data_IF_702250734733
#
_entry.id   IF_702250734733
#
_cell.length_a   1.000
_cell.length_b   1.000
_cell.length_c   1.000
_cell.angle_alpha   90.00
_cell.angle_beta   90.00
_cell.angle_gamma   90.00
#
_symmetry.space_group_name_H-M   'P 1'
#
loop_
_entity.id
_entity.type
_entity.pdbx_description
1 polymer ?
#
# COMPACT_ATOMS: atom_id res chain seq x y z
N UNK A 1 13.90 -10.56 -19.81
CA UNK A 1 12.22 -9.47 -20.31
C UNK A 1 11.56 -10.24 -20.02
N UNK A 2 10.89 -10.29 -18.43
CA UNK A 2 9.55 -10.92 -18.44
C UNK A 2 8.11 -10.60 -19.18
N UNK A 3 7.50 -11.86 -19.28
CA UNK A 3 6.36 -11.61 -19.91
C UNK A 3 5.35 -11.19 -19.65
N UNK A 4 4.97 -9.53 -19.44
CA UNK A 4 3.56 -9.31 -19.23
C UNK A 4 2.17 -10.11 -19.59
N UNK A 5 1.61 -10.90 -19.10
CA UNK A 5 0.92 -11.66 -19.04
C UNK A 5 -0.62 -10.71 -19.45
N UNK A 6 -1.25 -10.71 -20.04
CA UNK A 6 -2.33 -9.60 -20.67
C UNK A 6 -3.26 -9.99 -19.43
N UNK A 7 -3.66 -8.86 -18.63
CA UNK A 7 -4.80 -8.36 -17.21
C UNK A 7 -6.06 -9.14 -17.94
N UNK A 8 -6.40 -9.36 -18.11
CA UNK A 8 -7.99 -10.00 -17.82
C UNK A 8 -8.81 -9.11 -17.83
N UNK A 9 -9.67 -8.70 -17.80
CA UNK A 9 -10.03 -7.17 -17.01
C UNK A 9 -11.82 -7.37 -16.88
N UNK A 10 -12.13 -9.16 -16.42
CA UNK A 10 -13.77 -8.91 -16.36
C UNK A 10 -14.37 -9.85 -14.58
N UNK A 11 -13.00 -10.46 -14.33
CA UNK A 11 -13.62 -11.55 -13.08
C UNK A 11 -13.10 -10.44 -12.03
N UNK A 12 -13.94 -10.47 -11.19
CA UNK A 12 -14.06 -9.91 -9.67
C UNK A 12 -13.68 -11.08 -9.01
N UNK A 13 -11.64 -10.68 -8.79
CA UNK A 13 -11.02 -11.91 -7.89
C UNK A 13 -11.50 -11.72 -6.40
N UNK A 14 -11.58 -13.54 -5.53
CA UNK A 14 -12.00 -13.45 -4.63
C UNK A 14 -11.43 -12.52 -4.13
N UNK A 15 -11.95 -11.89 -2.91
CA UNK A 15 -10.75 -10.83 -2.24
C UNK A 15 -9.71 -11.59 -1.87
N UNK A 16 -8.79 -11.78 -2.51
CA UNK A 16 -7.47 -12.73 -1.50
C UNK A 16 -7.63 -12.27 -0.52
N UNK A 17 -6.97 -13.66 0.67
CA UNK A 17 -6.46 -13.56 1.84
C UNK A 17 -5.22 -12.95 1.90
N UNK A 18 -5.11 -12.03 1.73
CA UNK A 18 -3.98 -11.15 1.74
C UNK A 18 -2.86 -11.62 2.53
N UNK A 19 -2.87 -12.17 3.73
CA UNK A 19 -1.69 -12.88 4.88
C UNK A 19 -1.64 -14.04 4.18
N UNK A 20 -2.55 -15.01 3.99
CA UNK A 20 -2.50 -16.57 3.28
C UNK A 20 -1.57 -16.08 2.18
N UNK A 21 -1.91 -15.01 1.31
CA UNK A 21 -1.02 -14.84 -0.25
C UNK A 21 0.23 -14.30 0.40
N UNK A 22 0.69 -13.63 1.13
CA UNK A 22 2.04 -12.88 1.75
C UNK A 22 2.75 -14.11 1.86
N UNK A 23 1.88 -15.25 2.89
CA UNK A 23 2.73 -15.74 3.62
C UNK A 23 3.52 -17.10 2.59
N UNK A 24 2.72 -17.07 1.32
CA UNK A 24 2.66 -18.27 0.27
C UNK A 24 4.10 -17.54 -0.81
N UNK A 25 4.26 -16.33 -1.55
CA UNK A 25 4.71 -15.85 -2.14
C UNK A 25 5.98 -15.14 -1.22
N UNK A 26 5.94 -14.63 -0.34
CA UNK A 26 6.64 -13.32 0.10
C UNK A 26 7.83 -13.73 1.02
N UNK A 27 9.14 -13.31 1.09
CA UNK A 27 10.26 -13.38 2.07
C UNK A 27 9.68 -13.76 3.37
N UNK A 28 9.61 -14.42 4.46
CA UNK A 28 9.73 -14.48 5.88
C UNK A 28 10.80 -14.00 6.72
N UNK A 29 10.65 -12.55 6.38
CA UNK A 29 11.53 -11.59 7.17
C UNK A 29 11.47 -10.64 8.67
N UNK A 30 9.75 -10.91 8.44
CA UNK A 30 8.89 -10.05 9.29
C UNK A 30 7.70 -10.62 10.06
N UNK A 31 7.32 -10.25 11.12
CA UNK A 31 6.29 -10.59 11.90
C UNK A 31 4.86 -9.42 11.51
N UNK A 32 4.29 -9.36 10.69
CA UNK A 32 3.44 -8.82 9.89
C UNK A 32 2.17 -8.43 11.33
N UNK A 33 1.52 -7.39 11.21
CA UNK A 33 0.79 -7.17 12.39
C UNK A 33 -0.63 -7.61 11.58
N UNK A 34 -1.79 -8.05 12.05
CA UNK A 34 -3.04 -9.00 11.64
C UNK A 34 -3.91 -7.96 10.93
N UNK A 35 -3.24 -6.82 10.11
CA UNK A 35 -4.06 -5.84 9.96
C UNK A 35 -3.72 -5.52 8.27
N UNK A 36 -4.29 -5.34 7.35
CA UNK A 36 -4.13 -5.24 6.00
C UNK A 36 -4.36 -3.63 5.61
N UNK A 37 -3.85 -2.95 5.74
CA UNK A 37 -4.17 -1.27 4.81
C UNK A 37 -4.30 -1.50 3.63
N UNK A 38 -5.24 -0.59 3.47
CA UNK A 38 -5.52 -0.43 1.66
C UNK A 38 -5.31 1.10 1.75
N UNK A 39 -5.75 1.68 2.54
CA UNK A 39 -5.34 3.53 2.27
C UNK A 39 -5.12 3.99 3.37
N UNK A 40 -4.12 5.39 3.23
CA UNK A 40 -3.61 6.32 3.80
C UNK A 40 -3.99 7.99 3.58
N UNK A 41 -4.34 8.62 4.18
CA UNK A 41 -4.26 10.01 4.31
C UNK A 41 -4.18 10.94 5.54
N UNK A 42 -2.99 11.67 5.00
CA UNK A 42 -2.64 12.88 6.44
C UNK A 42 -2.28 11.92 7.24
N UNK A 43 -2.91 11.71 8.46
CA UNK A 43 -2.46 11.07 9.92
C UNK A 43 -3.33 9.77 9.89
N UNK A 44 -3.93 9.65 8.83
CA UNK A 44 -4.58 8.24 8.86
C UNK A 44 -4.63 7.37 8.00
N UNK A 45 -5.04 5.83 8.81
CA UNK A 45 -5.02 4.43 7.62
C UNK A 45 -6.21 4.02 7.99
N UNK A 46 -6.50 3.13 6.95
CA UNK A 46 -7.92 2.62 6.41
C UNK A 46 -7.28 1.17 6.43
N UNK A 47 -8.32 0.23 7.33
CA UNK A 47 -7.81 -1.27 6.57
C UNK A 47 -8.77 -1.68 5.36
N UNK A 48 -8.45 -2.91 4.94
CA UNK A 48 -9.14 -3.35 3.91
C UNK A 48 -11.03 -3.13 4.17
N UNK A 49 -11.51 -3.19 5.43
CA UNK A 49 -12.99 -3.24 6.00
C UNK A 49 -13.16 -1.82 5.53
N UNK A 50 -12.45 -1.19 5.39
CA UNK A 50 -12.50 0.01 5.76
C UNK A 50 -12.89 0.87 7.41
N UNK A 51 -11.66 0.07 8.03
CA UNK A 51 -11.94 0.60 9.86
C UNK A 51 -10.49 1.94 9.59
N UNK A 52 -10.55 2.76 10.17
CA UNK A 52 -10.06 3.86 10.22
C UNK A 52 -9.12 3.56 11.71
N UNK A 53 -7.34 4.48 11.39
CA UNK A 53 -6.71 3.91 12.39
C UNK A 53 -5.76 5.44 12.33
N UNK A 54 -5.48 5.83 13.68
CA UNK A 54 -4.59 7.03 13.90
C UNK A 54 -3.54 6.24 13.31
N UNK A 55 -2.32 6.58 12.60
CA UNK A 55 -1.15 6.30 12.25
C UNK A 55 -0.05 7.24 13.62
N UNK A 56 0.41 6.54 14.40
CA UNK A 56 1.70 6.49 15.24
C UNK A 56 2.70 6.27 14.76
N UNK A 57 3.06 5.67 14.02
CA UNK A 57 4.72 4.73 13.23
C UNK A 57 5.12 5.74 12.43
N UNK A 58 4.28 6.33 11.24
CA UNK A 58 4.35 7.43 10.59
C UNK A 58 5.45 6.70 9.71
N UNK A 59 5.34 5.36 9.18
CA UNK A 59 6.19 4.55 8.69
C UNK A 59 7.78 4.57 8.92
N UNK A 60 7.98 4.51 10.16
CA UNK A 60 9.32 4.77 10.64
C UNK A 60 9.48 6.51 10.21
N UNK A 61 8.81 7.31 10.57
CA UNK A 61 8.73 8.96 10.42
C UNK A 61 9.24 9.36 8.69
N UNK A 62 8.90 7.81 8.11
CA UNK A 62 9.08 8.27 6.67
C UNK A 62 8.11 9.17 6.07
N UNK A 63 6.17 9.00 6.48
CA UNK A 63 5.14 10.06 6.30
C UNK A 63 5.32 10.95 7.35
N UNK A 64 6.20 11.66 7.73
CA UNK A 64 5.68 12.82 8.87
C UNK A 64 4.66 13.89 8.09
N UNK A 65 5.21 14.02 7.37
CA UNK A 65 4.01 15.13 5.91
C UNK A 65 2.70 14.73 5.89
N UNK A 66 2.41 13.39 6.61
CA UNK A 66 1.28 12.69 6.01
C UNK A 66 1.24 11.53 5.08
N UNK A 67 0.38 10.26 5.29
CA UNK A 67 0.40 9.65 3.92
C UNK A 67 -0.70 10.57 2.73
N UNK A 68 0.09 10.42 1.18
CA UNK A 68 -0.12 10.79 -0.16
C UNK A 68 -0.34 12.41 0.56
N UNK A 69 0.41 13.09 0.75
CA UNK A 69 0.40 14.70 0.72
C UNK A 69 0.08 14.71 -0.41
N UNK A 70 -0.54 15.92 -0.86
CA UNK A 70 -1.08 16.29 -1.78
C UNK A 70 -0.15 16.81 -2.85
N UNK A 71 1.09 17.55 -2.29
CA UNK A 71 2.30 17.99 -2.82
C UNK A 71 2.77 17.36 -3.56
N UNK A 72 3.60 15.91 -2.72
CA UNK A 72 4.47 15.46 -3.26
C UNK A 72 4.43 14.39 -4.45
N UNK A 73 3.03 13.57 -4.93
CA UNK A 73 2.88 12.89 -6.11
C UNK A 73 3.47 13.98 -7.31
N UNK A 74 2.85 15.47 -7.54
CA UNK A 74 2.74 16.46 -8.71
C UNK A 74 4.56 16.97 -8.71
N UNK A 75 5.07 16.78 -7.50
CA UNK A 75 6.93 17.35 -7.13
C UNK A 75 7.15 16.35 -8.15
N UNK A 76 7.35 15.13 -7.46
CA UNK A 76 7.84 13.64 -8.21
C UNK A 76 7.93 13.53 -9.49
N UNK A 77 5.94 13.35 -10.06
CA UNK A 77 5.61 13.42 -11.10
C UNK A 77 6.13 14.57 -12.68
N UNK A 78 6.35 15.76 -12.26
CA UNK A 78 6.44 16.49 -12.86
C UNK A 78 8.07 17.39 -13.14
N UNK A 79 8.79 16.49 -12.36
CA UNK A 79 10.14 16.63 -12.33
C UNK A 79 10.64 16.75 -13.52
N UNK A 80 11.31 17.72 -14.50
CA UNK A 80 11.78 17.48 -15.57
C UNK A 80 13.25 16.66 -15.37
N UNK A 81 13.61 15.81 -16.24
CA UNK A 81 14.47 15.15 -16.00
C UNK A 81 16.01 16.31 -16.55
N UNK A 82 16.97 16.28 -15.82
CA UNK A 82 17.79 16.80 -15.59
C UNK A 82 18.93 16.50 -16.76
#
# INVERSE_FOLDING_TARGET
>A
MWPVDEVDDGEELPVPDFIATEVRIGAHHYEPLGVILSRGEGVWAWDSQGKRYLDCLSAYSAVNQGHCHPKSWPLWWNRPAS
#
